data_IF_254731812546
#
_entry.id   IF_254731812546
#
_cell.length_a   1.000
_cell.length_b   1.000
_cell.length_c   1.000
_cell.angle_alpha   90.00
_cell.angle_beta   90.00
_cell.angle_gamma   90.00
#
_symmetry.space_group_name_H-M   'P 1'
#
loop_
_entity.id
_entity.type
_entity.pdbx_description
1 polymer ?
#
# COMPACT_ATOMS: atom_id res chain seq x y z
N UNK A 1 18.33 -10.36 -8.08
CA UNK A 1 17.20 -9.76 -7.52
C UNK A 1 15.96 -10.21 -8.40
N UNK A 2 15.46 -10.89 -7.42
CA UNK A 2 14.22 -11.59 -8.60
C UNK A 2 12.59 -10.92 -8.32
N UNK A 3 12.17 -9.92 -9.42
CA UNK A 3 11.20 -9.03 -9.65
C UNK A 3 9.74 -9.64 -9.26
N UNK A 4 9.77 -10.92 -8.99
CA UNK A 4 8.28 -11.27 -8.15
C UNK A 4 8.65 -11.29 -6.74
N UNK A 5 9.59 -10.91 -6.26
CA UNK A 5 9.62 -10.41 -4.37
C UNK A 5 8.25 -10.06 -4.00
N UNK A 6 7.95 -10.06 -2.96
CA UNK A 6 6.59 -9.28 -2.14
C UNK A 6 7.76 -8.55 -1.09
N UNK A 7 7.65 -7.21 -0.95
CA UNK A 7 7.79 -6.03 -0.83
C UNK A 7 7.19 -5.28 -0.39
N UNK A 8 7.39 -4.75 1.35
CA UNK A 8 7.21 -3.28 1.54
C UNK A 8 7.53 -1.95 1.55
N UNK A 9 6.94 -1.19 0.75
CA UNK A 9 7.31 -0.05 0.15
C UNK A 9 7.55 1.30 1.21
N UNK A 10 6.27 1.13 2.04
CA UNK A 10 6.08 2.12 3.17
C UNK A 10 5.57 1.64 4.02
N UNK A 11 5.22 2.19 5.20
CA UNK A 11 4.25 2.14 6.22
C UNK A 11 3.49 3.90 6.50
N UNK A 12 2.14 3.63 6.87
CA UNK A 12 1.25 4.61 6.56
C UNK A 12 0.28 4.28 7.57
N UNK A 13 0.18 5.77 8.65
CA UNK A 13 -0.50 5.97 10.11
C UNK A 13 -2.09 5.48 9.54
N UNK A 14 -2.66 4.28 10.44
CA UNK A 14 -3.40 3.46 10.11
C UNK A 14 -4.44 4.57 10.74
N UNK A 15 -4.61 5.79 11.37
CA UNK A 15 -5.80 6.35 11.78
C UNK A 15 -6.15 7.38 10.65
N UNK A 16 -5.52 7.39 9.59
CA UNK A 16 -5.52 8.23 8.26
C UNK A 16 -6.28 7.35 6.96
N UNK A 17 -6.95 5.80 7.68
CA UNK A 17 -7.30 5.13 6.52
C UNK A 17 -8.57 5.87 5.88
N UNK A 18 -9.32 6.32 6.74
CA UNK A 18 -10.86 7.04 5.29
C UNK A 18 -10.08 8.04 4.57
N UNK A 19 -9.10 8.55 4.88
CA UNK A 19 -8.66 9.76 4.40
C UNK A 19 -7.75 9.69 2.74
N UNK A 20 -7.32 7.70 3.20
CA UNK A 20 -6.25 7.10 2.19
C UNK A 20 -6.95 6.78 1.37
N UNK A 21 -7.98 6.31 1.82
CA UNK A 21 -9.27 5.58 0.94
C UNK A 21 -10.11 6.37 -0.06
N UNK A 22 -10.15 7.69 0.48
CA UNK A 22 -11.16 8.90 -0.74
C UNK A 22 -9.58 8.92 -1.39
N UNK A 23 -8.70 9.26 -0.80
CA UNK A 23 -8.12 9.83 -2.04
C UNK A 23 -7.53 8.78 -3.10
N UNK A 24 -7.40 7.94 -2.82
CA UNK A 24 -6.98 6.56 -3.52
C UNK A 24 -8.17 6.31 -4.50
N UNK A 25 -9.31 6.17 -3.78
CA UNK A 25 -10.96 5.68 -4.87
C UNK A 25 -11.38 6.78 -5.84
N UNK A 26 -10.64 7.92 -5.57
CA UNK A 26 -10.87 8.83 -6.66
C UNK A 26 -9.88 8.70 -7.83
N UNK A 27 -8.78 7.66 -7.50
CA UNK A 27 -7.58 7.88 -8.87
C UNK A 27 -7.85 6.41 -9.06
N UNK A 28 -8.11 5.53 -8.60
CA UNK A 28 -8.22 3.89 -8.86
C UNK A 28 -9.73 3.70 -9.08
N UNK A 29 -10.18 3.01 -10.27
CA UNK A 29 -11.31 2.86 -10.05
C UNK A 29 -11.66 1.23 -9.58
N UNK A 30 -10.66 0.77 -9.68
CA UNK A 30 -10.30 -1.08 -8.99
C UNK A 30 -10.00 -0.94 -7.81
N UNK A 31 -10.74 -0.11 -6.98
CA UNK A 31 -9.96 -0.38 -5.49
C UNK A 31 -11.45 -1.31 -4.37
N UNK A 32 -10.55 -1.79 -3.78
CA UNK A 32 -11.36 -2.88 -2.56
C UNK A 32 -10.70 -2.08 -1.39
N UNK A 33 -12.02 -2.22 -0.33
CA UNK A 33 -11.12 -1.75 0.77
C UNK A 33 -11.86 -2.33 1.87
N UNK A 34 -11.63 -2.31 3.31
CA UNK A 34 -11.77 -2.81 4.34
C UNK A 34 -11.69 -2.22 5.56
N UNK A 35 -12.65 -1.96 6.55
CA UNK A 35 -12.09 -1.96 7.44
C UNK A 35 -12.93 -2.68 8.64
N UNK A 36 -12.81 -3.90 9.72
CA UNK A 36 -13.33 -5.29 10.01
C UNK A 36 -12.62 -5.23 11.62
N UNK A 37 -11.69 -4.60 12.28
CA UNK A 37 -10.71 -5.08 13.01
C UNK A 37 -9.30 -5.00 12.46
N UNK A 38 -9.02 -5.28 11.42
CA UNK A 38 -7.90 -4.86 10.55
C UNK A 38 -8.64 -3.70 9.51
N UNK A 39 -7.39 -3.52 8.90
CA UNK A 39 -7.56 -2.64 7.68
C UNK A 39 -6.45 -2.62 6.46
N UNK A 40 -7.62 -2.65 5.43
CA UNK A 40 -6.96 -2.98 4.27
C UNK A 40 -7.80 -2.23 3.13
N UNK A 41 -6.88 -2.32 2.18
CA UNK A 41 -7.10 -1.74 0.65
C UNK A 41 -6.08 -2.47 -0.45
N UNK A 42 -7.03 -2.77 -1.54
CA UNK A 42 -6.58 -3.72 -2.63
C UNK A 42 -7.03 -2.72 -3.90
N UNK A 43 -5.69 -2.70 -4.66
CA UNK A 43 -5.50 -1.95 -5.57
C UNK A 43 -5.08 -2.64 -7.19
N UNK A 44 -6.28 -2.98 -7.81
CA UNK A 44 -6.14 -3.66 -8.70
C UNK A 44 -5.59 -3.03 -10.39
N UNK A 45 -4.52 -3.27 -10.80
CA UNK A 45 -4.12 -2.54 -11.60
C UNK A 45 -2.87 -3.03 -12.48
N UNK A 46 -4.26 -3.19 -14.13
CA UNK A 46 -3.49 -4.20 -14.99
C UNK A 46 -3.17 -5.59 -14.24
N UNK A 47 -2.03 -6.21 -14.45
CA UNK A 47 -1.68 -7.74 -14.03
C UNK A 47 -1.02 -7.74 -12.52
N UNK A 48 -1.13 -6.60 -12.09
CA UNK A 48 -1.03 -6.30 -10.37
C UNK A 48 -1.83 -5.92 -9.39
N UNK A 49 -1.83 -6.52 -8.47
CA UNK A 49 -2.51 -6.57 -7.29
C UNK A 49 -1.50 -5.77 -6.24
N UNK A 50 -2.02 -4.54 -5.51
CA UNK A 50 -0.84 -3.98 -4.41
C UNK A 50 -2.00 -3.92 -3.16
N UNK A 51 -1.56 -4.12 -2.00
CA UNK A 51 -1.87 -3.81 -0.84
C UNK A 51 -1.53 -2.74 0.15
N UNK A 52 -2.49 -2.49 0.73
CA UNK A 52 -2.29 -1.40 1.95
C UNK A 52 -3.45 -1.78 3.26
N UNK A 53 -2.24 -2.88 4.03
CA UNK A 53 -2.99 -3.75 5.40
C UNK A 53 -2.49 -3.22 6.38
N UNK A 54 -3.07 -3.52 7.72
CA UNK A 54 -2.19 -3.36 8.62
C UNK A 54 -2.62 -5.18 9.39
N UNK A 55 -2.39 -5.96 8.68
CA UNK A 55 -2.57 -7.50 9.06
C UNK A 55 -1.03 -8.06 9.45
N UNK A 56 -0.07 -7.54 9.25
CA UNK A 56 1.22 -7.72 10.27
C UNK A 56 1.89 -6.72 10.87
N UNK A 57 1.34 -5.14 11.44
CA UNK A 57 1.55 -4.42 11.82
C UNK A 57 0.21 -3.59 12.14
N UNK A 58 0.67 -2.70 13.55
CA UNK A 58 -0.21 -1.62 13.88
C UNK A 58 -0.32 -0.66 12.83
N UNK A 59 0.12 -0.58 11.65
CA UNK A 59 0.49 0.55 11.09
C UNK A 59 -0.38 -0.24 9.68
N UNK A 60 -0.38 0.97 8.81
CA UNK A 60 -0.95 0.65 7.16
C UNK A 60 0.47 0.19 6.59
N UNK A 61 0.84 -0.94 5.87
CA UNK A 61 1.81 -1.27 5.07
C UNK A 61 1.71 -1.30 3.36
N UNK A 62 2.43 -0.74 2.86
CA UNK A 62 2.19 -0.91 1.40
C UNK A 62 3.28 -1.46 0.81
N UNK A 63 1.90 -2.91 0.22
CA UNK A 63 2.78 -4.35 0.07
C UNK A 63 2.76 -4.57 -1.53
N UNK A 64 3.61 -5.06 -2.10
CA UNK A 64 3.14 -5.88 -3.49
C UNK A 64 4.65 -6.51 -4.04
N UNK A 65 4.20 -6.50 -5.11
CA UNK A 65 5.67 -7.15 -6.16
C UNK A 65 6.50 -6.29 -6.17
N UNK A 66 7.78 -6.33 -6.64
CA UNK A 66 8.65 -5.41 -6.48
C UNK A 66 8.73 -4.66 -7.87
N UNK A 67 8.73 -5.41 -8.91
CA UNK A 67 7.93 -5.11 -10.12
C UNK A 67 7.11 -3.60 -10.03
N UNK A 68 6.34 -3.67 -9.03
CA UNK A 68 5.13 -3.00 -9.23
C UNK A 68 5.60 -1.82 -8.73
N UNK A 69 6.77 -0.94 -8.32
CA UNK A 69 7.50 0.14 -7.86
C UNK A 69 6.72 1.30 -8.42
N UNK A 70 6.47 1.10 -9.78
CA UNK A 70 6.43 2.24 -10.65
C UNK A 70 4.20 2.66 -10.35
N UNK A 71 4.04 2.07 -9.82
CA UNK A 71 2.35 1.59 -9.71
C UNK A 71 2.12 2.68 -8.09
N UNK A 72 3.42 2.06 -7.15
CA UNK A 72 4.00 1.90 -5.70
C UNK A 72 3.82 3.73 -5.70
N UNK A 73 4.83 3.98 -6.89
CA UNK A 73 4.96 5.10 -6.78
C UNK A 73 4.14 6.14 -6.88
N UNK A 74 3.17 5.75 -7.95
CA UNK A 74 1.86 6.88 -8.58
C UNK A 74 1.05 7.20 -7.04
N UNK A 75 1.35 5.80 -6.52
CA UNK A 75 0.09 5.92 -5.19
C UNK A 75 0.63 6.98 -3.90
N UNK A 76 2.43 6.66 -3.56
CA UNK A 76 2.65 7.30 -2.77
C UNK A 76 3.22 9.30 -3.03
N UNK A 77 2.68 9.64 -3.89
CA UNK A 77 2.50 11.16 -4.71
C UNK A 77 1.31 11.17 -4.63
N UNK A 78 0.26 10.74 -4.75
CA UNK A 78 -1.06 10.98 -4.19
C UNK A 78 -1.29 11.14 -2.72
N UNK A 79 -0.54 10.53 -2.03
CA UNK A 79 -1.69 10.36 -0.78
C UNK A 79 -0.06 12.20 0.29
N UNK A 80 -0.90 12.57 0.91
CA UNK A 80 -0.39 13.76 1.36
C UNK A 80 0.78 13.10 2.32
N UNK A 81 1.47 14.13 2.46
CA UNK A 81 3.03 13.84 3.63
C UNK A 81 2.29 13.32 5.12
N UNK A 82 1.71 13.92 5.25
CA UNK A 82 1.34 13.57 7.21
C UNK A 82 0.87 12.56 7.21
N UNK A 83 0.35 11.71 5.69
CA UNK A 83 -0.15 10.07 6.20
C UNK A 83 1.15 9.01 6.64
N UNK A 84 2.34 9.48 6.01
CA UNK A 84 3.58 8.57 5.82
C UNK A 84 4.20 8.75 7.50
N UNK A 85 4.27 7.06 7.82
CA UNK A 85 5.74 6.84 8.83
C UNK A 85 6.50 6.69 8.51
N UNK A 86 6.51 6.12 7.55
CA UNK A 86 8.33 5.90 6.59
C UNK A 86 8.18 5.49 5.20
N UNK A 87 8.97 5.65 4.62
CA UNK A 87 8.70 4.89 2.96
C UNK A 87 10.49 4.64 2.62
N UNK A 88 10.23 3.24 2.34
CA UNK A 88 11.64 2.92 2.47
C UNK A 88 12.51 3.05 0.81
N UNK A 89 13.89 3.62 0.92
CA UNK A 89 14.71 3.55 -0.23
C UNK A 89 14.56 2.53 -0.89
N UNK A 90 14.84 1.72 0.16
CA UNK A 90 15.24 0.17 -0.60
C UNK A 90 13.83 -0.77 0.56
N UNK A 91 12.83 -1.15 -0.46
CA UNK A 91 11.99 -2.16 0.26
C UNK A 91 12.23 -3.50 0.75
N UNK A 92 11.83 -3.10 1.63
CA UNK A 92 11.60 -4.56 2.82
C UNK A 92 11.21 -5.71 2.48
N UNK A 93 11.80 -6.96 2.59
CA UNK A 93 11.31 -8.19 2.49
C UNK A 93 9.93 -8.42 2.83
N UNK A 94 8.58 -9.01 2.31
CA UNK A 94 7.44 -9.14 2.73
C UNK A 94 7.16 -10.42 3.44
N UNK A 95 7.64 -11.05 4.34
CA UNK A 95 8.02 -12.83 5.12
C UNK A 95 6.21 -13.37 4.85
N UNK A 96 5.53 -12.03 4.74
CA UNK A 96 4.02 -13.23 5.15
C UNK A 96 3.50 -13.76 3.49
N UNK A 97 3.84 -13.34 2.94
CA UNK A 97 3.29 -13.57 1.14
C UNK A 97 4.05 -14.75 0.57
#
# INVERSE_FOLDING_TARGET
>A
MEQNEWVIFAELRRSDFELIVSILSDHFPCLEWGSQGDDWIWIYHRDYKLEIDSFSSMELEVKGPRKAYGLVQEILHLLPPSVFIDVFECPKLDFTR
#
